data_IF_557029393630
#
_entry.id   IF_557029393630
#
_cell.length_a   1.000
_cell.length_b   1.000
_cell.length_c   1.000
_cell.angle_alpha   90.00
_cell.angle_beta   90.00
_cell.angle_gamma   90.00
#
_symmetry.space_group_name_H-M   'P 1'
#
loop_
_entity.id
_entity.type
_entity.pdbx_description
1 polymer ?
#
# COMPACT_ATOMS: atom_id res chain seq x y z
N UNK A 1 32.88 -84.50 12.19
CA UNK A 1 31.85 -84.44 10.61
C UNK A 1 32.66 -82.82 10.39
N UNK A 2 33.92 -83.06 8.98
CA UNK A 2 33.44 -83.25 7.53
C UNK A 2 32.54 -82.03 7.43
N UNK A 3 33.23 -80.99 6.81
CA UNK A 3 34.14 -81.39 5.23
C UNK A 3 34.90 -80.32 4.89
N UNK A 4 35.77 -80.26 4.36
CA UNK A 4 36.99 -80.00 3.39
C UNK A 4 37.16 -78.60 3.11
N UNK A 5 38.40 -77.69 3.07
CA UNK A 5 39.92 -77.97 2.75
C UNK A 5 40.00 -78.16 1.20
N UNK A 6 41.21 -77.25 0.69
CA UNK A 6 41.46 -77.10 -0.61
C UNK A 6 40.82 -76.04 -1.64
N UNK A 7 42.56 -75.66 -2.38
CA UNK A 7 43.83 -75.76 -2.38
C UNK A 7 44.15 -74.62 -3.16
N UNK A 8 45.43 -74.45 -3.21
CA UNK A 8 46.68 -74.18 -3.88
C UNK A 8 46.69 -72.48 -4.78
N UNK A 9 47.80 -71.90 -4.73
CA UNK A 9 48.78 -72.21 -5.15
C UNK A 9 49.04 -70.96 -6.67
N UNK A 10 49.56 -69.74 -6.61
CA UNK A 10 50.97 -69.51 -6.61
C UNK A 10 50.82 -69.02 -8.34
N UNK A 11 51.41 -68.06 -8.86
CA UNK A 11 52.62 -67.46 -9.63
C UNK A 11 52.55 -65.74 -9.81
N UNK A 12 53.73 -65.51 -9.33
CA UNK A 12 54.30 -64.40 -9.10
C UNK A 12 54.50 -64.05 -10.81
N UNK A 13 54.63 -62.03 -11.23
CA UNK A 13 55.33 -61.37 -11.51
C UNK A 13 55.13 -60.93 -13.24
N UNK A 14 55.30 -59.63 -13.69
CA UNK A 14 55.25 -58.94 -14.47
C UNK A 14 54.15 -58.60 -15.54
N UNK A 15 53.42 -57.53 -15.33
CA UNK A 15 53.30 -56.15 -16.24
C UNK A 15 53.24 -55.21 -15.29
N UNK A 16 54.29 -54.47 -15.35
CA UNK A 16 54.28 -52.52 -15.31
C UNK A 16 53.65 -52.34 -16.67
N UNK A 17 53.90 -51.36 -16.41
CA UNK A 17 53.45 -49.93 -17.85
C UNK A 17 51.86 -49.68 -17.72
N UNK A 18 50.91 -48.38 -17.36
CA UNK A 18 49.64 -47.30 -18.17
C UNK A 18 48.64 -47.82 -16.94
N UNK A 19 48.81 -46.75 -16.09
CA UNK A 19 47.61 -45.78 -15.60
C UNK A 19 48.15 -44.29 -15.50
N UNK A 20 48.20 -43.81 -16.54
CA UNK A 20 48.19 -42.13 -17.14
C UNK A 20 46.60 -41.92 -16.69
N UNK A 21 45.96 -41.04 -16.19
CA UNK A 21 45.19 -39.74 -16.33
C UNK A 21 43.74 -40.47 -16.32
N UNK A 22 43.04 -40.42 -15.61
CA UNK A 22 41.49 -39.68 -15.46
C UNK A 22 41.50 -39.20 -14.49
N UNK A 23 41.32 -38.21 -14.97
CA UNK A 23 40.74 -36.84 -14.43
C UNK A 23 39.41 -36.73 -15.12
N UNK A 24 38.30 -36.76 -14.80
CA UNK A 24 37.22 -36.62 -15.36
C UNK A 24 36.85 -35.07 -15.10
N UNK A 25 37.32 -34.63 -16.28
CA UNK A 25 36.95 -33.32 -16.18
C UNK A 25 35.47 -33.08 -16.66
N UNK A 26 35.20 -32.35 -15.76
CA UNK A 26 34.00 -31.89 -15.42
C UNK A 26 33.41 -31.13 -16.76
N UNK A 27 32.59 -31.59 -17.55
CA UNK A 27 32.22 -30.66 -18.69
C UNK A 27 31.83 -29.60 -18.29
N UNK A 28 32.50 -28.12 -19.11
CA UNK A 28 31.48 -27.13 -18.70
C UNK A 28 30.06 -26.94 -18.81
N UNK A 29 29.80 -26.37 -17.59
CA UNK A 29 27.97 -26.54 -17.46
C UNK A 29 27.85 -25.73 -19.04
N UNK A 30 26.72 -25.84 -19.22
CA UNK A 30 25.58 -24.81 -20.41
C UNK A 30 25.74 -23.90 -19.02
N UNK A 31 26.07 -22.68 -19.33
CA UNK A 31 25.42 -21.60 -19.05
C UNK A 31 24.01 -21.14 -19.56
N UNK A 32 22.93 -21.13 -18.76
CA UNK A 32 21.62 -20.86 -19.14
C UNK A 32 21.83 -19.57 -19.92
N UNK A 33 21.59 -19.10 -21.09
CA UNK A 33 21.58 -18.10 -22.06
C UNK A 33 21.49 -16.69 -21.07
N UNK A 34 22.50 -15.98 -20.99
CA UNK A 34 22.11 -14.60 -20.01
C UNK A 34 21.23 -13.79 -20.84
N UNK A 35 20.19 -13.62 -19.78
CA UNK A 35 18.95 -12.92 -20.59
C UNK A 35 19.76 -11.49 -20.52
N UNK A 36 20.08 -10.34 -21.93
CA UNK A 36 20.22 -9.02 -21.85
C UNK A 36 19.56 -7.94 -20.65
N UNK A 37 20.21 -7.35 -19.60
CA UNK A 37 19.63 -6.87 -19.04
C UNK A 37 19.36 -5.25 -19.72
N UNK A 38 17.99 -4.72 -20.15
CA UNK A 38 17.77 -3.54 -20.81
C UNK A 38 17.99 -2.44 -19.94
N UNK A 39 18.93 -1.48 -19.67
CA UNK A 39 18.61 -0.74 -18.80
C UNK A 39 17.45 0.30 -18.53
N UNK A 40 16.82 0.45 -17.79
CA UNK A 40 15.92 1.22 -16.99
C UNK A 40 15.40 2.50 -16.39
N UNK A 41 15.82 3.86 -17.27
CA UNK A 41 16.06 4.87 -16.73
C UNK A 41 14.80 5.73 -16.16
N UNK A 42 14.86 6.41 -15.26
CA UNK A 42 13.83 6.76 -14.17
C UNK A 42 13.83 8.68 -14.01
N UNK A 43 12.90 9.01 -13.92
CA UNK A 43 13.41 10.84 -13.41
C UNK A 43 14.34 10.44 -12.22
N UNK A 44 14.40 11.80 -12.04
CA UNK A 44 15.01 12.38 -10.64
C UNK A 44 13.66 12.36 -9.62
N UNK A 45 13.94 12.26 -8.70
CA UNK A 45 12.87 12.33 -7.78
C UNK A 45 12.92 13.61 -7.20
N UNK A 46 11.33 14.29 -6.77
CA UNK A 46 11.30 15.57 -5.83
C UNK A 46 11.88 15.79 -4.75
N UNK A 47 12.18 16.61 -4.12
CA UNK A 47 12.37 16.87 -2.47
C UNK A 47 10.92 16.40 -2.14
N UNK A 48 11.20 15.59 -0.68
CA UNK A 48 10.02 15.02 0.02
C UNK A 48 10.15 15.80 1.25
N UNK A 49 9.53 16.55 1.79
CA UNK A 49 9.64 16.71 3.70
C UNK A 49 11.24 18.16 3.58
N UNK A 50 11.44 18.35 4.77
CA UNK A 50 12.46 18.73 4.86
C UNK A 50 13.96 18.23 5.02
N UNK A 51 15.03 18.57 4.78
CA UNK A 51 16.49 18.07 5.08
C UNK A 51 16.73 17.99 6.33
N UNK A 52 17.68 17.36 6.98
CA UNK A 52 18.60 17.18 8.19
C UNK A 52 19.88 17.43 7.52
N UNK A 53 20.62 18.74 8.35
CA UNK A 53 22.28 19.20 7.87
C UNK A 53 22.69 19.01 9.00
N UNK A 54 24.38 18.64 9.13
CA UNK A 54 24.98 18.36 10.44
C UNK A 54 26.30 18.39 10.17
N UNK A 55 27.04 19.16 10.39
CA UNK A 55 28.41 19.44 9.86
C UNK A 55 29.50 18.39 10.65
N UNK A 56 30.37 17.80 9.94
CA UNK A 56 30.84 16.10 9.98
C UNK A 56 32.60 15.99 9.80
N UNK A 57 33.21 16.61 10.28
CA UNK A 57 35.08 16.25 10.46
C UNK A 57 35.70 14.95 10.55
N UNK A 58 36.91 14.78 10.83
CA UNK A 58 37.49 13.52 10.42
C UNK A 58 37.18 12.55 11.77
N UNK A 59 36.91 13.34 12.85
CA UNK A 59 36.35 12.72 14.16
C UNK A 59 35.30 11.84 13.65
N UNK A 60 34.39 11.96 12.79
CA UNK A 60 33.09 10.82 12.57
C UNK A 60 32.08 11.49 12.48
N UNK A 61 31.18 11.01 12.52
CA UNK A 61 29.50 11.33 13.02
C UNK A 61 28.14 10.20 12.33
N UNK A 62 27.47 10.82 13.00
CA UNK A 62 26.40 10.57 12.46
C UNK A 62 25.04 11.79 12.16
N UNK A 63 24.26 11.17 10.90
CA UNK A 63 23.04 12.20 10.61
C UNK A 63 21.84 11.21 10.59
N UNK A 64 20.49 11.12 10.99
CA UNK A 64 19.62 10.63 10.83
C UNK A 64 19.16 11.57 9.94
N UNK A 65 17.81 11.02 8.80
CA UNK A 65 16.93 11.78 7.87
C UNK A 65 15.74 12.17 9.23
N UNK A 66 15.10 13.51 8.83
CA UNK A 66 14.09 14.35 9.67
C UNK A 66 13.09 12.96 10.26
N UNK A 67 12.51 12.13 8.77
CA UNK A 67 11.23 10.92 8.98
C UNK A 67 11.90 10.05 10.00
N UNK A 68 13.32 10.08 10.39
CA UNK A 68 13.96 8.98 11.39
C UNK A 68 14.46 7.49 10.72
N UNK A 69 14.25 7.06 8.91
CA UNK A 69 14.13 6.20 8.33
C UNK A 69 15.47 5.85 7.69
N UNK A 70 16.80 7.01 7.62
CA UNK A 70 17.80 6.83 6.86
C UNK A 70 18.66 7.12 8.11
N UNK A 71 19.71 6.59 8.81
CA UNK A 71 20.73 6.93 9.16
C UNK A 71 22.44 6.61 8.55
N UNK A 72 23.07 8.06 8.52
CA UNK A 72 23.96 7.59 7.66
C UNK A 72 25.72 7.93 8.98
N UNK A 73 26.02 6.87 8.84
CA UNK A 73 26.93 6.91 10.40
C UNK A 73 28.52 7.03 9.04
N UNK A 74 29.43 8.37 9.55
CA UNK A 74 30.14 8.20 8.87
C UNK A 74 31.58 8.15 10.20
N UNK A 75 32.59 7.30 9.67
CA UNK A 75 33.44 6.67 10.80
C UNK A 75 34.92 7.97 10.69
N UNK A 76 35.66 7.33 11.68
CA UNK A 76 36.54 8.29 12.31
C UNK A 76 37.34 8.17 11.00
N UNK A 77 38.37 9.23 10.47
CA UNK A 77 39.02 9.65 9.20
C UNK A 77 38.58 9.28 7.68
N UNK A 78 36.91 9.10 7.21
CA UNK A 78 36.65 8.67 5.97
C UNK A 78 36.73 10.18 5.57
N UNK A 79 36.61 11.40 6.67
CA UNK A 79 36.75 12.66 6.04
C UNK A 79 38.06 13.23 6.41
N UNK A 80 38.16 14.32 5.74
CA UNK A 80 39.60 15.03 5.95
C UNK A 80 39.18 16.36 6.70
N UNK A 81 38.37 16.96 6.33
CA UNK A 81 38.29 18.50 6.76
C UNK A 81 36.69 17.96 7.19
N UNK A 82 36.07 19.26 7.89
CA UNK A 82 34.80 19.19 8.26
C UNK A 82 33.98 20.13 6.82
N UNK A 83 32.66 18.95 6.93
CA UNK A 83 31.73 18.89 5.10
C UNK A 83 30.73 18.83 6.44
N UNK A 84 29.82 19.45 5.87
CA UNK A 84 28.21 19.88 5.81
C UNK A 84 27.14 18.55 5.01
N UNK A 85 27.28 17.65 5.55
CA UNK A 85 26.41 16.52 5.47
C UNK A 85 24.85 16.68 5.27
N UNK A 86 24.08 16.68 4.28
CA UNK A 86 22.70 16.79 4.54
C UNK A 86 22.39 15.15 3.53
N UNK A 87 20.80 14.90 4.61
CA UNK A 87 20.48 13.74 4.01
C UNK A 87 18.63 14.96 3.74
N UNK A 88 18.93 14.86 2.33
CA UNK A 88 17.25 14.97 1.60
C UNK A 88 16.26 14.10 1.38
N UNK A 89 15.33 13.73 1.82
CA UNK A 89 14.40 12.77 1.35
C UNK A 89 14.51 13.42 0.04
N UNK A 90 13.49 12.28 -0.95
CA UNK A 90 12.84 12.86 -2.19
C UNK A 90 12.06 11.56 -2.69
N UNK A 91 11.07 12.17 -3.92
CA UNK A 91 10.39 10.76 -4.60
C UNK A 91 11.13 9.27 -4.69
N UNK A 92 10.51 8.18 -4.29
CA UNK A 92 11.11 6.94 -5.29
C UNK A 92 10.81 6.68 -6.18
N UNK A 93 11.89 6.67 -7.38
CA UNK A 93 11.45 6.93 -8.44
C UNK A 93 12.21 5.50 -9.09
N UNK A 94 13.14 4.81 -7.81
CA UNK A 94 14.05 3.20 -8.09
C UNK A 94 12.73 2.18 -8.22
N UNK A 95 12.64 1.19 -9.31
CA UNK A 95 12.17 0.18 -9.95
C UNK A 95 12.03 -0.61 -8.42
N UNK A 96 11.18 -0.83 -8.14
CA UNK A 96 10.30 -1.68 -7.14
C UNK A 96 10.76 -1.37 -5.73
N UNK A 97 11.14 0.33 -5.69
CA UNK A 97 11.64 0.94 -4.42
C UNK A 97 10.66 0.55 -2.98
N UNK A 98 11.19 1.27 -2.31
CA UNK A 98 10.69 0.62 -1.16
C UNK A 98 10.87 2.49 -0.37
N UNK A 99 10.15 2.58 0.78
CA UNK A 99 10.04 3.61 1.22
C UNK A 99 10.37 5.26 0.28
N UNK A 100 11.10 6.06 0.61
CA UNK A 100 11.53 7.18 0.07
C UNK A 100 12.85 6.83 -0.59
N UNK A 101 13.17 7.58 -1.84
CA UNK A 101 15.28 8.08 -2.15
C UNK A 101 15.64 9.15 -1.26
N UNK A 102 16.93 8.73 -1.19
CA UNK A 102 17.39 9.68 -0.85
C UNK A 102 18.84 10.48 -1.17
N UNK A 103 18.90 12.16 -1.19
CA UNK A 103 19.79 12.43 -1.93
C UNK A 103 21.05 12.94 -0.64
N UNK A 104 22.03 12.03 -0.50
CA UNK A 104 22.78 12.51 0.29
C UNK A 104 24.00 13.50 -0.11
N UNK A 105 24.08 14.52 0.48
CA UNK A 105 25.18 16.16 -0.64
C UNK A 105 26.05 16.40 0.47
N UNK A 106 27.11 16.82 0.33
CA UNK A 106 27.55 17.08 -1.41
C UNK A 106 27.75 16.33 -2.02
N UNK A 107 26.84 15.89 -3.36
CA UNK A 107 26.62 14.93 -4.41
C UNK A 107 28.47 14.53 -4.91
N UNK A 108 28.78 13.47 -5.20
CA UNK A 108 30.27 13.26 -5.35
C UNK A 108 31.28 13.41 -4.39
N UNK A 109 30.93 13.45 -3.31
CA UNK A 109 31.74 13.45 -1.98
C UNK A 109 32.10 11.86 -1.85
N UNK A 110 33.71 12.01 -1.83
CA UNK A 110 34.48 10.49 -1.61
C UNK A 110 34.76 10.44 -0.11
N UNK A 111 34.58 9.42 0.09
CA UNK A 111 34.82 8.64 1.50
C UNK A 111 36.60 8.19 1.83
N UNK A 112 37.38 8.28 2.51
CA UNK A 112 38.61 7.04 2.26
C UNK A 112 38.28 6.38 3.57
N UNK A 113 37.22 5.87 4.00
CA UNK A 113 36.63 4.61 4.29
C UNK A 113 35.13 4.40 3.71
N UNK A 114 34.39 3.50 3.93
CA UNK A 114 33.21 3.37 3.83
C UNK A 114 32.29 3.62 4.92
N UNK A 115 30.66 4.39 4.30
CA UNK A 115 30.17 5.12 5.36
C UNK A 115 29.42 3.96 5.57
N UNK A 116 28.59 3.58 6.40
CA UNK A 116 27.08 2.96 6.48
C UNK A 116 26.31 3.81 6.53
N UNK A 117 25.26 3.31 5.75
CA UNK A 117 23.46 3.48 5.69
C UNK A 117 23.01 2.67 5.76
N UNK A 118 21.88 2.57 7.01
CA UNK A 118 21.04 1.80 7.61
C UNK A 118 19.54 2.38 7.68
N UNK A 119 18.79 1.58 6.92
CA UNK A 119 17.34 1.78 6.80
C UNK A 119 16.62 1.35 8.12
N UNK A 120 15.81 2.14 8.74
CA UNK A 120 14.85 1.60 9.84
C UNK A 120 13.21 1.57 9.06
N UNK A 121 13.31 -0.06 8.74
CA UNK A 121 12.03 -0.14 8.23
C UNK A 121 10.55 -0.29 8.76
N UNK A 122 8.87 -0.19 8.34
CA UNK A 122 8.78 -1.06 9.16
C UNK A 122 7.96 -1.99 8.54
N UNK A 123 6.57 -2.77 8.91
CA UNK A 123 6.06 -3.74 8.51
C UNK A 123 5.37 -3.18 6.93
N UNK A 124 4.59 -2.13 6.88
CA UNK A 124 3.80 -1.64 5.87
C UNK A 124 5.17 -1.46 4.68
N UNK A 125 5.93 -1.08 4.97
CA UNK A 125 7.23 -0.99 3.80
C UNK A 125 7.56 -1.97 3.18
N UNK A 126 7.93 -2.68 4.13
CA UNK A 126 8.11 -4.41 3.27
C UNK A 126 6.72 -4.67 2.85
N UNK A 127 5.56 -4.69 2.67
CA UNK A 127 4.10 -4.96 1.81
C UNK A 127 5.08 -5.31 0.59
N UNK A 128 4.04 -6.61 0.45
CA UNK A 128 4.62 -7.22 -1.24
C UNK A 128 5.87 -7.96 -0.57
N UNK A 129 7.20 -7.62 -0.11
CA UNK A 129 8.67 -8.24 0.20
C UNK A 129 8.92 -8.57 1.43
N UNK A 130 10.32 -8.71 1.55
CA UNK A 130 10.87 -9.30 2.79
C UNK A 130 12.13 -8.16 3.29
N UNK A 131 12.22 -7.94 4.22
CA UNK A 131 13.94 -7.41 4.42
C UNK A 131 14.69 -8.57 3.90
N UNK A 132 15.03 -9.82 4.08
CA UNK A 132 15.79 -10.24 3.23
C UNK A 132 15.99 -10.16 1.94
N UNK A 133 15.26 -9.64 0.56
CA UNK A 133 14.78 -9.21 -0.57
C UNK A 133 15.17 -7.97 -0.64
N UNK A 134 15.56 -7.13 0.64
CA UNK A 134 16.11 -5.73 0.07
C UNK A 134 17.68 -6.01 -0.48
N UNK A 135 17.98 -4.67 -1.71
CA UNK A 135 19.11 -4.22 -1.82
C UNK A 135 18.88 -2.71 -1.85
N UNK A 136 20.50 -2.42 -2.24
CA UNK A 136 20.75 -0.71 -2.07
C UNK A 136 21.20 -0.27 -3.63
N UNK A 137 20.90 0.92 -4.38
CA UNK A 137 21.26 1.18 -5.32
C UNK A 137 21.40 2.58 -5.17
N UNK A 138 22.44 3.01 -6.51
CA UNK A 138 22.54 4.74 -6.50
C UNK A 138 21.93 5.48 -7.97
N UNK A 139 21.77 6.07 -8.21
CA UNK A 139 21.14 6.56 -9.88
C UNK A 139 22.01 7.32 -9.73
N UNK A 140 23.02 6.65 -11.44
CA UNK A 140 23.84 7.36 -11.85
C UNK A 140 23.45 8.32 -13.23
N UNK A 141 24.38 9.34 -13.71
CA UNK A 141 24.49 10.53 -14.83
C UNK A 141 22.94 10.52 -15.73
N UNK A 142 23.13 9.13 -16.29
CA UNK A 142 22.39 8.56 -17.58
C UNK A 142 20.91 8.12 -16.83
N UNK A 143 20.19 8.74 -15.66
CA UNK A 143 19.49 8.11 -14.82
C UNK A 143 19.38 6.90 -14.71
N UNK A 144 20.11 5.83 -14.40
CA UNK A 144 20.05 4.22 -14.72
C UNK A 144 20.39 3.89 -12.97
N UNK A 145 19.92 3.25 -12.51
CA UNK A 145 19.93 2.78 -11.25
C UNK A 145 20.75 1.68 -11.03
N UNK A 146 21.77 1.70 -10.15
CA UNK A 146 22.85 1.02 -10.35
C UNK A 146 22.97 0.34 -8.74
N UNK A 147 22.46 -1.01 -8.60
CA UNK A 147 22.18 -1.87 -7.45
C UNK A 147 23.29 -2.90 -6.81
N UNK A 148 23.30 -2.97 -5.40
CA UNK A 148 24.35 -3.89 -4.60
C UNK A 148 23.49 -4.56 -4.19
N UNK A 149 23.52 -5.89 -3.77
CA UNK A 149 23.30 -7.15 -2.99
C UNK A 149 23.91 -6.95 -1.44
N UNK A 150 23.98 -8.19 -0.93
CA UNK A 150 24.67 -8.81 0.38
C UNK A 150 24.54 -7.26 1.58
N UNK A 151 23.47 -7.10 1.77
CA UNK A 151 23.25 -6.02 2.76
C UNK A 151 22.85 -6.47 4.37
N UNK A 152 23.41 -6.45 5.34
CA UNK A 152 23.18 -6.60 6.44
C UNK A 152 21.84 -6.38 6.98
N UNK A 153 21.22 -7.36 7.31
CA UNK A 153 19.92 -7.44 7.65
C UNK A 153 19.27 -7.77 9.46
N UNK A 154 19.35 -7.13 9.87
CA UNK A 154 18.58 -7.19 11.15
C UNK A 154 17.48 -7.56 11.64
N UNK A 155 16.61 -8.39 11.90
CA UNK A 155 15.26 -8.43 11.33
C UNK A 155 14.50 -7.53 13.03
N UNK A 156 15.19 -8.59 14.06
CA UNK A 156 15.27 -7.77 15.62
C UNK A 156 15.10 -6.32 16.02
N UNK A 157 15.95 -5.37 15.14
CA UNK A 157 16.16 -4.06 15.36
C UNK A 157 15.47 -3.76 14.05
N UNK A 158 14.45 -4.38 12.82
CA UNK A 158 13.80 -3.93 11.98
C UNK A 158 15.22 -2.95 10.79
N UNK A 159 16.25 -3.23 11.07
CA UNK A 159 17.19 -2.41 10.29
C UNK A 159 17.89 -3.21 9.17
N UNK A 160 18.41 -2.62 7.92
CA UNK A 160 19.29 -3.29 6.83
C UNK A 160 20.04 -2.04 6.68
N UNK A 161 21.05 -2.27 7.14
CA UNK A 161 22.21 -1.57 6.54
C UNK A 161 23.04 -2.12 5.19
N UNK A 162 23.93 -0.82 4.43
CA UNK A 162 24.48 -0.91 3.42
C UNK A 162 26.20 0.02 3.76
N UNK A 163 27.56 0.08 3.03
CA UNK A 163 28.14 0.26 2.64
C UNK A 163 28.01 0.99 1.51
N UNK A 164 28.72 2.90 1.70
CA UNK A 164 28.72 3.31 -0.06
C UNK A 164 30.20 3.74 0.34
N UNK A 165 30.90 4.34 -0.62
CA UNK A 165 32.14 4.80 -0.96
C UNK A 165 32.03 6.81 -1.19
N UNK A 166 30.55 6.83 -1.56
CA UNK A 166 30.68 8.22 -2.25
C UNK A 166 29.47 8.49 -1.84
N UNK A 167 28.86 9.83 -1.91
CA UNK A 167 27.37 10.37 -1.52
C UNK A 167 26.98 10.78 -3.21
N UNK A 168 25.60 11.02 -3.57
CA UNK A 168 24.87 10.67 -4.51
C UNK A 168 23.28 10.24 -4.26
N UNK A 169 22.61 10.27 -5.13
CA UNK A 169 21.45 9.27 -5.18
C UNK A 169 21.36 7.88 -4.72
N UNK A 170 20.62 7.51 -3.32
CA UNK A 170 20.35 6.14 -2.84
C UNK A 170 19.17 5.85 -2.54
N UNK A 171 18.61 4.84 -2.92
CA UNK A 171 17.37 4.27 -3.17
C UNK A 171 17.75 2.78 -2.40
N UNK A 172 16.79 2.11 -1.04
CA UNK A 172 16.49 0.67 -0.87
C UNK A 172 15.03 0.62 -1.87
N UNK A 173 15.22 -0.51 -2.38
CA UNK A 173 14.11 -1.93 -3.46
C UNK A 173 14.25 -3.00 -2.93
N UNK A 174 13.43 -3.77 -3.59
CA UNK A 174 13.20 -5.01 -3.18
C UNK A 174 13.59 -6.03 -5.01
N UNK A 175 14.29 -7.13 -4.86
CA UNK A 175 14.78 -8.14 -5.95
C UNK A 175 13.19 -8.56 -6.12
N UNK A 176 12.37 -9.25 -5.59
CA UNK A 176 11.15 -9.88 -5.64
C UNK A 176 10.05 -9.12 -4.52
N UNK A 177 8.74 -8.65 -5.10
CA UNK A 177 7.91 -7.69 -4.52
C UNK A 177 6.52 -8.67 -5.28
N UNK A 178 5.79 -8.67 -4.81
CA UNK A 178 4.43 -9.27 -5.23
C UNK A 178 3.32 -8.09 -4.98
N UNK A 179 2.49 -7.76 -6.57
CA UNK A 179 1.66 -6.78 -6.48
C UNK A 179 0.55 -6.94 -6.97
N UNK A 180 -0.29 -6.01 -6.40
CA UNK A 180 0.00 -5.15 -5.71
C UNK A 180 0.20 -5.12 -4.60
N UNK A 181 1.37 -4.80 -4.02
CA UNK A 181 1.37 -4.85 -2.08
C UNK A 181 0.53 -4.88 -1.36
N UNK A 182 -0.50 -3.55 -1.44
CA UNK A 182 -1.81 -3.81 -1.04
C UNK A 182 -3.29 -3.34 -1.96
N UNK A 183 -4.11 -3.28 -1.27
CA UNK A 183 -5.26 -3.13 -2.47
C UNK A 183 -6.48 -3.23 -1.62
N UNK A 184 -7.47 -1.88 -1.89
CA UNK A 184 -8.64 -1.80 -1.52
C UNK A 184 -9.45 -2.52 -2.46
N UNK A 185 -10.52 -3.28 -1.89
CA UNK A 185 -11.21 -3.96 -3.27
C UNK A 185 -12.98 -3.61 -2.18
N UNK A 186 -13.85 -3.48 -2.95
CA UNK A 186 -15.06 -3.93 -2.81
C UNK A 186 -15.47 -5.31 -2.83
N UNK A 187 -16.69 -5.59 -1.87
CA UNK A 187 -17.02 -7.31 -1.70
C UNK A 187 -17.53 -7.77 -3.07
N UNK A 188 -17.41 -8.92 -3.46
CA UNK A 188 -17.15 -9.58 -4.98
C UNK A 188 -16.23 -8.95 -6.23
N UNK A 189 -15.59 -7.98 -5.73
CA UNK A 189 -14.52 -7.76 -6.44
C UNK A 189 -13.27 -8.52 -6.75
N UNK A 190 -12.49 -8.25 -7.64
CA UNK A 190 -10.91 -9.02 -7.78
C UNK A 190 -10.02 -7.96 -8.10
N UNK A 191 -8.75 -8.61 -8.17
CA UNK A 191 -7.65 -8.22 -8.17
C UNK A 191 -6.69 -9.17 -8.65
N UNK A 192 -6.08 -8.84 -9.69
CA UNK A 192 -4.73 -9.78 -10.47
C UNK A 192 -3.51 -8.95 -9.24
N UNK A 193 -2.89 -10.52 -8.80
CA UNK A 193 -1.90 -10.59 -7.98
C UNK A 193 -0.63 -11.07 -8.85
N UNK A 194 0.84 -10.40 -8.63
CA UNK A 194 1.69 -10.86 -9.97
C UNK A 194 3.15 -10.36 -9.13
N UNK A 195 3.76 -11.71 -8.54
CA UNK A 195 5.07 -12.03 -8.43
C UNK A 195 6.10 -11.45 -9.52
N UNK A 196 7.20 -9.85 -9.46
CA UNK A 196 6.99 -9.71 -9.93
C UNK A 196 9.17 -10.13 -9.60
N UNK A 197 9.85 -9.72 -10.81
CA UNK A 197 11.68 -9.51 -10.30
C UNK A 197 11.89 -8.77 -10.54
N UNK A 198 12.91 -7.45 -10.28
CA UNK A 198 14.03 -6.62 -10.51
C UNK A 198 15.11 -7.50 -11.35
N UNK A 199 15.36 -7.43 -12.46
CA UNK A 199 16.37 -7.94 -13.30
C UNK A 199 17.51 -7.13 -13.22
N UNK A 200 18.85 -7.58 -13.39
CA UNK A 200 20.00 -7.02 -13.32
C UNK A 200 21.22 -7.49 -14.01
N UNK A 201 21.91 -6.70 -14.83
CA UNK A 201 23.43 -7.06 -15.18
C UNK A 201 24.05 -8.64 -14.53
N UNK A 202 24.18 -9.75 -15.03
CA UNK A 202 25.37 -10.27 -13.90
C UNK A 202 26.92 -9.99 -13.81
N UNK A 203 27.46 -9.43 -15.19
CA UNK A 203 28.78 -8.95 -15.31
C UNK A 203 28.78 -7.27 -14.95
N UNK A 204 29.08 -6.95 -13.90
CA UNK A 204 29.28 -5.31 -13.28
C UNK A 204 30.84 -4.73 -14.32
N UNK A 205 30.60 -3.96 -14.82
CA UNK A 205 31.36 -3.31 -15.73
C UNK A 205 32.89 -3.73 -15.36
N UNK A 206 33.74 -4.53 -16.02
CA UNK A 206 34.53 -4.51 -16.14
C UNK A 206 36.11 -3.61 -15.91
N UNK A 207 35.80 -2.37 -16.52
CA UNK A 207 35.96 -1.74 -16.37
C UNK A 207 36.03 -0.51 -15.21
N UNK A 208 35.14 -1.09 -14.20
CA UNK A 208 34.70 -0.41 -12.71
C UNK A 208 34.76 -1.81 -11.62
N UNK A 209 36.13 -1.86 -11.60
CA UNK A 209 36.00 -3.22 -10.39
C UNK A 209 35.80 -2.94 -9.05
N UNK A 210 35.96 -1.69 -8.65
CA UNK A 210 36.02 -0.95 -6.96
C UNK A 210 34.65 -0.92 -6.35
N UNK A 211 33.51 -0.68 -7.37
CA UNK A 211 31.59 -1.29 -7.20
C UNK A 211 31.27 -2.34 -7.68
N UNK A 212 30.96 -3.28 -7.49
CA UNK A 212 30.73 -4.46 -8.30
C UNK A 212 28.95 -4.14 -8.63
N UNK A 213 28.91 -2.55 -9.17
CA UNK A 213 27.11 -2.31 -9.01
C UNK A 213 26.39 -3.34 -10.28
N UNK A 214 25.50 -3.40 -10.24
CA UNK A 214 24.93 -4.51 -11.32
C UNK A 214 23.93 -3.11 -11.60
N UNK A 215 23.57 -3.41 -12.98
CA UNK A 215 22.78 -2.29 -13.90
C UNK A 215 21.26 -2.87 -13.64
N UNK A 216 20.22 -2.03 -13.19
CA UNK A 216 18.79 -2.31 -12.77
C UNK A 216 18.04 -2.45 -13.93
N UNK A 217 17.22 -3.05 -14.57
CA UNK A 217 16.19 -3.22 -15.90
C UNK A 217 15.30 -3.19 -15.04
N UNK A 218 14.09 -2.91 -16.40
CA UNK A 218 12.63 -2.70 -15.89
C UNK A 218 12.21 -4.14 -15.22
N UNK A 219 11.34 -3.73 -14.54
CA UNK A 219 10.40 -4.68 -13.77
C UNK A 219 9.69 -5.82 -14.56
N UNK A 220 9.98 -6.86 -14.26
CA UNK A 220 9.43 -8.23 -15.64
C UNK A 220 8.24 -9.06 -14.57
N UNK A 221 7.56 -9.71 -14.86
CA UNK A 221 6.95 -11.20 -14.30
C UNK A 221 7.99 -11.97 -14.11
N UNK A 222 8.20 -12.29 -12.13
CA UNK A 222 9.02 -13.85 -12.51
C UNK A 222 8.37 -14.84 -13.50
N UNK A 223 9.24 -15.88 -13.27
CA UNK A 223 9.36 -17.49 -14.36
C UNK A 223 8.36 -18.17 -13.04
N UNK A 224 7.74 -18.83 -13.87
CA UNK A 224 6.45 -19.74 -13.32
C UNK A 224 7.07 -20.51 -12.20
N UNK A 225 8.18 -20.85 -12.66
CA UNK A 225 8.59 -22.52 -11.92
C UNK A 225 9.65 -21.80 -10.70
N UNK A 226 9.59 -20.44 -10.08
CA UNK A 226 10.27 -20.13 -9.23
C UNK A 226 9.07 -19.56 -7.87
N UNK A 227 7.89 -20.01 -8.34
CA UNK A 227 6.79 -19.34 -7.50
C UNK A 227 5.80 -20.72 -7.20
N UNK A 228 5.24 -20.81 -5.85
CA UNK A 228 5.14 -21.86 -5.17
C UNK A 228 3.94 -21.66 -4.47
N UNK A 229 3.04 -22.06 -3.77
CA UNK A 229 2.43 -22.12 -2.16
C UNK A 229 1.51 -20.80 -2.14
N UNK A 230 0.88 -20.29 -2.94
CA UNK A 230 -0.18 -19.43 -2.61
C UNK A 230 -1.05 -19.74 -1.53
N UNK A 231 -1.74 -18.91 -1.13
CA UNK A 231 -2.64 -18.56 0.06
C UNK A 231 -3.21 -17.81 0.68
N UNK A 232 -4.42 -17.75 0.97
CA UNK A 232 -5.02 -16.76 2.26
C UNK A 232 -5.14 -17.01 3.21
N UNK A 233 -4.63 -15.97 4.31
CA UNK A 233 -4.87 -16.07 5.31
C UNK A 233 -3.66 -17.62 5.78
N UNK A 234 -2.42 -17.51 4.99
CA UNK A 234 -1.75 -18.80 5.47
C UNK A 234 -2.99 -20.36 5.15
N UNK A 235 -4.16 -19.90 4.74
CA UNK A 235 -4.91 -21.54 4.50
C UNK A 235 -4.80 -21.26 3.10
N UNK A 236 -4.94 -22.93 2.34
CA UNK A 236 -4.98 -23.35 0.90
C UNK A 236 -6.33 -22.38 0.32
N UNK A 237 -6.07 -22.11 -0.91
CA UNK A 237 -7.24 -21.13 -1.68
C UNK A 237 -8.58 -22.41 -1.52
N UNK A 238 -9.51 -22.05 -1.48
CA UNK A 238 -10.77 -22.60 -1.43
C UNK A 238 -11.95 -21.66 -2.44
N UNK A 239 -12.20 -22.19 -3.40
CA UNK A 239 -13.74 -21.08 -3.66
C UNK A 239 -14.75 -20.90 -2.64
N UNK A 240 -15.31 -19.71 -2.88
CA UNK A 240 -16.20 -19.39 -1.76
C UNK A 240 -15.78 -19.24 -0.30
N UNK A 241 -14.43 -19.21 -0.02
CA UNK A 241 -14.19 -18.59 1.00
C UNK A 241 -14.52 -17.32 2.08
N UNK A 242 -14.87 -17.55 3.41
CA UNK A 242 -15.17 -15.94 4.12
C UNK A 242 -14.27 -14.92 4.05
N UNK A 243 -12.61 -15.36 3.18
CA UNK A 243 -11.89 -14.54 3.50
C UNK A 243 -11.23 -14.25 2.15
N UNK A 244 -12.40 -14.59 1.22
CA UNK A 244 -11.44 -14.69 -0.53
C UNK A 244 -11.18 -15.87 -0.97
N UNK A 245 -10.62 -16.28 -2.03
CA UNK A 245 -9.96 -17.29 -2.77
C UNK A 245 -9.24 -16.99 -4.08
N UNK A 246 -8.84 -17.59 -4.22
CA UNK A 246 -7.78 -17.79 -5.63
C UNK A 246 -7.89 -18.48 -6.85
N UNK A 247 -7.97 -17.74 -7.85
CA UNK A 247 -8.12 -18.78 -9.55
C UNK A 247 -6.80 -18.24 -10.19
N UNK A 248 -7.02 -19.23 -11.00
CA UNK A 248 -5.73 -18.96 -12.34
C UNK A 248 -4.95 -20.25 -12.38
N UNK A 249 -4.42 -20.65 -13.24
CA UNK A 249 -3.49 -21.63 -13.72
C UNK A 249 -1.98 -21.26 -13.65
N UNK A 250 -1.62 -20.14 -13.42
CA UNK A 250 -0.22 -19.75 -14.01
C UNK A 250 -0.05 -19.59 -12.71
N UNK A 251 1.11 -19.83 -11.73
CA UNK A 251 2.24 -19.69 -10.66
C UNK A 251 2.73 -18.86 -10.16
N UNK A 252 2.99 -17.66 -11.28
CA UNK A 252 3.56 -16.95 -10.94
C UNK A 252 2.72 -15.21 -10.62
N UNK A 253 0.88 -15.64 -11.23
CA UNK A 253 0.15 -15.51 -10.77
C UNK A 253 -1.26 -15.71 -10.31
N UNK A 254 -1.98 -15.25 -9.89
CA UNK A 254 -2.89 -15.38 -9.10
C UNK A 254 -4.36 -13.97 -9.36
N UNK A 255 -5.69 -13.82 -10.04
CA UNK A 255 -6.65 -13.74 -9.15
C UNK A 255 -7.02 -13.85 -7.70
N UNK A 256 -7.20 -12.86 -7.11
CA UNK A 256 -8.04 -12.89 -5.95
C UNK A 256 -9.49 -12.48 -5.72
N UNK A 257 -10.17 -12.94 -5.52
CA UNK A 257 -11.64 -13.10 -5.62
C UNK A 257 -11.92 -12.14 -4.06
N UNK A 258 -12.41 -10.98 -3.77
CA UNK A 258 -13.25 -10.61 -2.91
C UNK A 258 -14.36 -11.26 -2.52
N UNK A 259 -14.39 -12.02 -0.98
CA UNK A 259 -16.10 -12.42 -0.91
C UNK A 259 -17.11 -11.62 -0.85
N UNK A 260 -18.63 -12.04 -0.54
CA UNK A 260 -19.44 -11.66 -0.76
C UNK A 260 -19.75 -10.42 0.63
N UNK A 261 -19.29 -11.18 1.46
CA UNK A 261 -18.78 -10.21 2.77
C UNK A 261 -17.54 -9.79 3.04
N UNK A 262 -17.75 -8.94 4.28
CA UNK A 262 -16.18 -7.98 4.76
C UNK A 262 -15.67 -9.34 5.36
N UNK A 263 -14.42 -9.68 5.11
CA UNK A 263 -13.72 -10.76 6.28
C UNK A 263 -13.58 -10.26 7.91
N UNK A 264 -13.59 -11.18 8.44
CA UNK A 264 -13.10 -11.46 9.75
C UNK A 264 -12.38 -11.07 10.28
N UNK A 265 -10.95 -10.83 8.90
CA UNK A 265 -9.67 -10.72 9.51
C UNK A 265 -9.15 -10.03 8.42
N UNK A 266 -9.67 -8.42 8.55
CA UNK A 266 -9.34 -7.57 7.16
C UNK A 266 -8.23 -6.60 8.00
N UNK A 267 -7.22 -6.19 6.82
CA UNK A 267 -7.11 -6.56 6.02
C UNK A 267 -6.33 -8.60 5.58
N UNK A 268 -6.87 -8.97 4.22
CA UNK A 268 -6.58 -10.36 3.67
C UNK A 268 -4.90 -10.49 3.42
N UNK A 269 -4.00 -11.29 4.35
CA UNK A 269 -3.15 -11.64 3.45
C UNK A 269 -3.07 -13.00 2.40
N UNK A 270 -2.95 -12.08 1.26
CA UNK A 270 -2.60 -13.39 0.06
C UNK A 270 -0.91 -13.54 0.04
N UNK A 271 -0.77 -14.49 0.06
CA UNK A 271 1.03 -15.15 0.38
C UNK A 271 1.12 -15.63 -0.91
N UNK A 272 2.52 -15.72 -1.46
CA UNK A 272 3.16 -16.50 -2.36
C UNK A 272 4.29 -16.96 -1.98
N UNK A 273 4.73 -18.13 -1.95
CA UNK A 273 6.20 -18.43 -1.91
C UNK A 273 7.10 -18.26 -3.36
N UNK A 274 8.75 -17.56 -3.16
CA UNK A 274 9.47 -17.15 -4.07
C UNK A 274 10.34 -18.00 -4.06
N UNK A 275 10.73 -18.97 -4.77
CA UNK A 275 12.65 -19.61 -4.44
C UNK A 275 13.59 -18.33 -5.19
N UNK A 276 14.53 -18.54 -4.40
CA UNK A 276 15.47 -17.45 -4.84
C UNK A 276 16.85 -17.76 -5.09
N UNK A 277 16.94 -19.42 -5.23
CA UNK A 277 18.38 -20.33 -5.57
C UNK A 277 18.58 -20.28 -4.44
N UNK A 278 18.67 -19.57 -3.29
CA UNK A 278 19.49 -19.54 -2.19
C UNK A 278 18.65 -19.86 -1.39
N UNK A 279 17.25 -20.37 -1.19
CA UNK A 279 16.15 -20.23 -0.24
C UNK A 279 14.58 -19.86 -0.67
N UNK A 280 13.90 -20.48 -0.06
CA UNK A 280 12.43 -19.91 -0.12
C UNK A 280 12.15 -18.96 0.54
N UNK A 281 11.70 -17.47 0.54
CA UNK A 281 10.64 -16.31 1.00
C UNK A 281 9.30 -16.48 0.50
N UNK A 282 8.35 -15.99 1.62
CA UNK A 282 7.32 -15.59 1.37
C UNK A 282 6.95 -14.22 1.32
N UNK A 283 6.28 -14.01 0.28
CA UNK A 283 5.67 -12.25 -0.24
C UNK A 283 4.20 -12.32 0.24
N UNK A 284 4.05 -11.17 0.85
CA UNK A 284 2.72 -11.04 1.29
C UNK A 284 2.25 -9.52 0.45
N UNK A 285 1.13 -9.70 0.02
CA UNK A 285 0.07 -8.51 -0.10
C UNK A 285 -1.25 -8.84 0.53
N UNK A 286 -1.45 -7.70 1.25
CA UNK A 286 -2.73 -6.83 1.88
C UNK A 286 -3.72 -6.28 1.40
N UNK A 287 -5.12 -7.19 1.32
CA UNK A 287 -6.28 -7.20 0.40
C UNK A 287 -7.44 -6.19 1.89
N UNK A 288 -7.63 -5.06 1.34
CA UNK A 288 -8.47 -4.11 2.63
C UNK A 288 -9.63 -4.66 1.83
N UNK A 289 -10.87 -5.27 2.03
CA UNK A 289 -12.62 -5.96 1.48
C UNK A 289 -13.24 -4.53 2.18
N UNK A 290 -13.97 -4.09 1.38
CA UNK A 290 -15.22 -3.04 2.38
C UNK A 290 -16.66 -3.69 1.29
N UNK A 291 -17.53 -3.15 2.10
CA UNK A 291 -18.69 -2.92 1.02
C UNK A 291 -19.07 -0.75 0.42
N UNK A 292 -19.14 -1.37 -0.55
CA UNK A 292 -19.46 0.53 -1.23
C UNK A 292 -20.57 1.19 0.14
N UNK A 293 -20.03 2.31 0.19
CA UNK A 293 -20.06 3.29 1.04
C UNK A 293 -20.45 4.64 0.17
N UNK A 294 -21.88 5.66 0.16
CA UNK A 294 -22.09 6.36 -0.66
C UNK A 294 -22.66 7.29 -0.20
N UNK A 295 -22.68 8.51 -0.33
CA UNK A 295 -23.47 9.99 -0.09
C UNK A 295 -23.23 10.90 -1.41
N UNK A 296 -24.79 10.89 -1.42
CA UNK A 296 -25.23 12.14 -2.26
C UNK A 296 -26.70 12.46 -2.03
N UNK A 297 -26.75 13.87 -2.56
CA UNK A 297 -28.18 15.04 -2.35
C UNK A 297 -27.84 15.58 -3.24
N UNK A 298 -29.44 15.77 -3.69
CA UNK A 298 -29.83 17.14 -4.30
C UNK A 298 -30.91 17.61 -3.67
N UNK A 299 -30.65 18.97 -4.26
CA UNK A 299 -31.50 20.36 -3.84
C UNK A 299 -31.27 21.76 -4.38
N UNK A 300 -33.16 21.85 -5.08
CA UNK A 300 -33.02 23.31 -5.99
C UNK A 300 -32.43 22.85 -7.40
N UNK A 301 -32.47 21.54 -7.83
CA UNK A 301 -32.06 21.29 -8.99
C UNK A 301 -30.38 21.42 -9.24
N UNK A 302 -29.54 21.38 -7.67
CA UNK A 302 -28.18 21.22 -8.17
C UNK A 302 -27.80 19.46 -7.32
N UNK A 303 -26.98 19.11 -7.82
CA UNK A 303 -26.51 17.37 -7.53
C UNK A 303 -25.17 17.40 -6.99
N UNK A 304 -25.13 16.92 -5.80
CA UNK A 304 -23.62 16.74 -5.07
C UNK A 304 -23.73 15.09 -4.51
N UNK A 305 -22.62 14.68 -5.38
CA UNK A 305 -22.06 12.99 -5.06
C UNK A 305 -20.13 12.83 -4.79
N UNK A 306 -20.08 11.93 -4.01
CA UNK A 306 -18.93 11.24 -3.66
C UNK A 306 -18.46 12.15 -2.56
N UNK A 307 -19.90 12.62 -1.45
CA UNK A 307 -19.87 13.29 -0.43
C UNK A 307 -18.96 12.74 0.66
N UNK A 308 -18.42 13.40 1.80
CA UNK A 308 -18.01 13.22 2.85
C UNK A 308 -19.12 12.70 3.67
N UNK A 309 -19.19 11.78 4.53
CA UNK A 309 -20.34 11.44 5.55
C UNK A 309 -20.27 10.88 6.80
N UNK A 310 -21.22 11.27 7.83
CA UNK A 310 -21.09 10.29 8.81
C UNK A 310 -22.67 10.22 9.23
N UNK A 311 -22.55 8.79 9.99
CA UNK A 311 -23.69 8.35 10.48
C UNK A 311 -23.63 8.12 11.85
N UNK A 312 -24.54 8.35 12.60
CA UNK A 312 -24.91 7.67 13.75
C UNK A 312 -26.18 7.31 14.50
N UNK A 313 -26.27 6.64 14.80
CA UNK A 313 -27.91 5.90 15.48
C UNK A 313 -27.83 5.26 16.31
N UNK A 314 -28.91 4.84 17.05
CA UNK A 314 -29.25 4.07 18.11
C UNK A 314 -30.90 3.92 18.35
N UNK A 315 -31.18 2.88 18.01
CA UNK A 315 -32.63 2.14 18.41
C UNK A 315 -33.25 2.58 19.94
N UNK A 316 -32.08 2.39 20.91
CA UNK A 316 -33.10 2.45 22.41
C UNK A 316 -32.39 3.60 22.34
N UNK A 317 -31.74 4.55 22.28
CA UNK A 317 -32.34 6.02 22.52
C UNK A 317 -33.57 6.43 21.20
N UNK A 318 -33.44 6.24 20.81
CA UNK A 318 -34.38 6.04 19.28
C UNK A 318 -34.49 8.19 18.23
N UNK A 319 -32.47 7.66 18.51
CA UNK A 319 -31.57 8.72 17.78
C UNK A 319 -31.30 8.43 16.34
N UNK A 320 -31.50 9.19 15.23
CA UNK A 320 -30.80 9.10 14.31
C UNK A 320 -30.05 10.03 13.58
N UNK A 321 -28.60 10.59 12.92
CA UNK A 321 -28.15 11.28 12.75
C UNK A 321 -27.41 10.75 11.10
N UNK A 322 -27.38 12.06 10.43
CA UNK A 322 -27.05 11.53 9.06
C UNK A 322 -26.09 13.47 8.99
N UNK A 323 -25.18 13.25 8.24
CA UNK A 323 -24.00 14.20 7.73
C UNK A 323 -24.06 14.12 6.65
N UNK A 324 -24.14 14.88 5.48
CA UNK A 324 -22.84 15.08 4.51
C UNK A 324 -22.37 16.04 3.88
N UNK A 325 -21.22 16.16 3.14
CA UNK A 325 -20.73 16.98 3.13
C UNK A 325 -19.76 17.24 1.82
N UNK A 326 -19.90 18.54 1.06
CA UNK A 326 -19.14 18.17 -0.38
C UNK A 326 -17.37 18.38 -0.03
N UNK A 327 -17.01 18.13 -1.18
CA UNK A 327 -15.13 18.26 -0.79
C UNK A 327 -15.02 19.63 -1.68
N UNK A 328 -15.75 20.39 -2.55
CA UNK A 328 -15.93 21.24 -3.23
C UNK A 328 -16.72 22.52 -2.30
N UNK A 329 -16.63 23.76 -2.80
CA UNK A 329 -17.08 24.99 -2.74
C UNK A 329 -17.64 25.25 -3.35
N UNK A 330 -18.82 25.70 -3.48
CA UNK A 330 -19.63 26.02 -4.41
C UNK A 330 -20.62 27.82 -4.26
N UNK A 331 -19.92 28.60 -4.76
CA UNK A 331 -20.21 30.04 -4.54
C UNK A 331 -19.23 30.45 -2.78
N UNK A 332 -20.39 30.47 -2.11
CA UNK A 332 -19.65 31.02 -0.61
C UNK A 332 -20.30 30.19 0.49
N UNK A 333 -20.51 28.83 -0.16
CA UNK A 333 -20.71 27.76 0.45
C UNK A 333 -20.29 26.37 0.77
N UNK A 334 -19.93 25.64 1.33
CA UNK A 334 -19.79 23.91 1.24
C UNK A 334 -20.71 23.47 1.25
N UNK A 335 -21.26 22.43 0.46
CA UNK A 335 -22.74 22.29 -0.12
C UNK A 335 -22.75 20.91 1.40
N UNK A 336 -23.82 20.83 2.01
CA UNK A 336 -23.91 19.95 2.72
C UNK A 336 -25.60 19.44 3.09
N UNK A 337 -25.50 18.20 3.65
CA UNK A 337 -26.85 17.87 4.27
C UNK A 337 -26.91 17.58 5.53
N UNK A 338 -27.77 18.04 6.50
CA UNK A 338 -27.93 17.25 8.24
C UNK A 338 -29.23 16.76 8.14
N UNK A 339 -29.24 15.41 8.57
CA UNK A 339 -30.79 14.96 9.26
C UNK A 339 -30.30 14.69 10.07
N UNK A 340 -31.58 14.98 11.79
CA UNK A 340 -31.42 14.79 12.75
C UNK A 340 -32.93 14.27 13.05
N UNK A 341 -33.09 12.87 13.92
CA UNK A 341 -33.94 12.69 14.44
C UNK A 341 -34.08 12.20 15.83
N UNK A 342 -34.49 13.25 16.61
CA UNK A 342 -34.50 13.15 18.14
C UNK A 342 -35.35 12.02 18.76
N UNK A 343 -36.16 11.37 18.36
CA UNK A 343 -37.04 10.23 19.07
C UNK A 343 -37.44 9.19 17.51
N UNK A 344 -37.89 7.78 18.54
CA UNK A 344 -38.47 7.25 17.52
C UNK A 344 -37.96 6.44 16.33
N UNK A 345 -36.81 6.58 15.78
CA UNK A 345 -36.06 5.58 15.15
C UNK A 345 -35.87 4.34 15.85
N UNK A 346 -36.44 3.44 15.27
CA UNK A 346 -36.53 1.96 15.39
C UNK A 346 -35.81 0.90 14.33
N UNK A 347 -34.57 1.55 13.35
CA UNK A 347 -34.07 0.76 12.67
C UNK A 347 -34.81 1.23 11.22
N UNK A 348 -35.15 -0.21 10.57
CA UNK A 348 -35.72 -0.32 9.28
C UNK A 348 -36.88 0.21 9.03
N UNK A 349 -37.16 1.48 8.24
CA UNK A 349 -38.29 1.72 8.45
C UNK A 349 -38.69 3.03 7.31
N UNK A 350 -39.91 3.67 7.43
CA UNK A 350 -39.84 5.41 7.28
C UNK A 350 -40.59 5.96 7.99
N UNK A 351 -39.82 7.11 7.89
CA UNK A 351 -40.44 7.91 9.13
C UNK A 351 -40.25 9.45 8.50
N UNK A 352 -41.55 9.69 8.68
CA UNK A 352 -42.16 11.44 8.12
C UNK A 352 -41.27 12.58 8.78
N UNK A 353 -40.75 13.44 8.25
CA UNK A 353 -40.60 14.86 8.51
C UNK A 353 -41.78 15.31 9.63
N UNK A 354 -40.86 16.13 10.30
CA UNK A 354 -41.71 16.87 11.35
C UNK A 354 -41.85 16.23 13.03
N UNK A 355 -43.12 16.87 13.86
CA UNK A 355 -42.85 16.54 15.34
C UNK A 355 -43.22 15.72 15.64
N UNK A 356 -43.93 14.22 15.88
CA UNK A 356 -43.96 12.92 15.42
C UNK A 356 -42.78 12.37 16.25
N UNK A 357 -41.87 12.40 15.53
CA UNK A 357 -40.15 11.84 15.56
C UNK A 357 -39.16 12.80 15.83
N UNK A 358 -39.35 14.07 15.77
CA UNK A 358 -38.42 15.24 15.54
C UNK A 358 -37.77 15.12 14.38
N UNK A 359 -38.03 14.69 13.06
CA UNK A 359 -37.37 14.39 12.36
C UNK A 359 -36.82 15.67 11.09
N UNK A 360 -35.71 16.25 11.09
CA UNK A 360 -35.65 17.72 10.81
C UNK A 360 -34.23 17.65 9.91
N UNK A 361 -34.05 18.30 8.68
CA UNK A 361 -33.37 17.84 7.51
C UNK A 361 -32.99 19.34 7.46
N UNK A 362 -31.63 19.81 7.41
CA UNK A 362 -31.08 21.35 6.61
C UNK A 362 -30.51 20.91 5.46
N UNK A 363 -30.68 21.89 4.58
CA UNK A 363 -29.43 21.40 3.21
C UNK A 363 -28.97 22.86 3.06
N UNK A 364 -27.65 22.95 2.99
CA UNK A 364 -26.77 24.66 2.64
C UNK A 364 -26.41 24.05 1.49
N UNK A 365 -26.93 24.91 0.60
CA UNK A 365 -26.14 25.29 -0.91
C UNK A 365 -26.20 26.62 -0.95
N UNK A 366 -25.47 27.48 -1.80
CA UNK A 366 -25.24 28.97 -2.16
C UNK A 366 -26.46 28.85 -3.03
N UNK A 367 -27.11 30.41 -2.20
CA UNK A 367 -26.69 30.90 -1.25
C UNK A 367 -28.04 30.69 -0.41
N UNK A 368 -28.44 29.77 -0.17
CA UNK A 368 -29.58 29.41 0.67
C UNK A 368 -29.39 28.35 1.93
N UNK A 369 -30.20 28.63 2.71
CA UNK A 369 -30.04 27.26 3.79
C UNK A 369 -31.42 27.02 4.29
N UNK A 370 -32.10 25.62 3.30
CA UNK A 370 -33.01 25.18 3.63
C UNK A 370 -33.40 23.93 4.30
N UNK A 371 -34.36 24.44 5.14
CA UNK A 371 -34.74 23.48 6.19
C UNK A 371 -35.91 23.12 5.93
N UNK A 372 -36.52 21.81 6.98
CA UNK A 372 -37.38 21.40 6.36
C UNK A 372 -38.89 22.13 7.74
N UNK A 373 -38.57 22.77 8.71
CA UNK A 373 -39.41 24.03 9.33
C UNK A 373 -39.80 25.01 8.44
N UNK A 374 -40.88 25.44 9.04
CA UNK A 374 -41.10 26.97 8.14
C UNK A 374 -42.50 27.49 9.00
N UNK A 375 -42.91 28.86 8.90
CA UNK A 375 -43.79 29.38 9.83
C UNK A 375 -44.49 30.17 8.36
N UNK A 376 -45.79 30.14 8.84
CA UNK A 376 -46.90 30.71 7.86
C UNK A 376 -47.29 32.54 8.30
N UNK A 377 -46.96 33.06 7.44
CA UNK A 377 -47.57 34.66 8.22
C UNK A 377 -48.29 34.68 9.38
N UNK A 378 -48.14 35.34 9.95
CA UNK A 378 -49.30 35.46 11.73
C UNK A 378 -49.34 34.78 12.43
N UNK A 379 -48.53 33.81 12.20
CA UNK A 379 -48.45 32.12 12.90
C UNK A 379 -47.18 32.38 13.63
N UNK A 380 -46.78 32.01 15.06
CA UNK A 380 -45.72 31.19 15.65
C UNK A 380 -45.85 30.04 15.76
N UNK A 381 -46.88 28.87 15.28
CA UNK A 381 -46.61 27.80 15.35
C UNK A 381 -45.54 27.15 14.10
N UNK A 382 -44.78 26.46 14.13
CA UNK A 382 -43.85 25.82 13.36
C UNK A 382 -44.67 24.73 12.38
N UNK A 383 -44.21 24.85 10.79
CA UNK A 383 -44.92 23.93 9.71
C UNK A 383 -43.82 23.11 9.78
N UNK A 384 -44.03 21.85 8.67
CA UNK A 384 -43.18 20.95 8.22
C UNK A 384 -43.38 21.05 7.13
N UNK A 385 -42.43 20.50 6.35
CA UNK A 385 -42.43 20.85 4.33
C UNK A 385 -42.54 18.96 4.49
N UNK A 386 -43.54 18.90 3.56
CA UNK A 386 -43.51 17.37 3.35
C UNK A 386 -42.40 16.12 3.22
N UNK A 387 -42.06 15.48 3.30
CA UNK A 387 -41.12 14.80 3.48
C UNK A 387 -40.86 12.95 3.82
N UNK A 388 -39.68 12.54 3.88
CA UNK A 388 -39.86 11.24 4.49
C UNK A 388 -38.13 10.23 4.34
N UNK A 389 -37.76 9.89 5.61
CA UNK A 389 -36.93 9.24 5.36
C UNK A 389 -36.90 7.72 5.19
N UNK A 390 -36.48 7.13 4.33
CA UNK A 390 -37.00 5.47 4.17
C UNK A 390 -35.40 4.80 4.60
N UNK A 391 -35.22 4.00 5.32
CA UNK A 391 -33.89 3.45 5.57
C UNK A 391 -34.69 1.79 5.16
N UNK A 392 -34.07 1.46 4.26
CA UNK A 392 -33.91 0.09 3.19
C UNK A 392 -33.58 -0.72 4.03
N UNK A 393 -32.42 -0.62 4.48
CA UNK A 393 -31.53 -1.74 4.94
C UNK A 393 -30.97 -0.93 6.47
N UNK A 394 -31.66 -2.09 6.92
CA UNK A 394 -30.54 -1.68 8.74
C UNK A 394 -29.93 -3.01 9.36
N UNK A 395 -28.43 -2.82 8.32
CA UNK A 395 -27.40 -4.10 9.12
C UNK A 395 -27.36 -4.35 10.58
N UNK A 396 -26.26 -5.63 11.05
CA UNK A 396 -25.97 -5.37 12.00
C UNK A 396 -24.46 -4.30 12.06
N UNK A 397 -23.90 -4.39 13.01
CA UNK A 397 -22.36 -3.66 13.05
C UNK A 397 -21.29 -4.54 12.25
N UNK A 398 -20.88 -3.59 11.16
CA UNK A 398 -20.39 -4.01 10.25
C UNK A 398 -21.12 -4.44 8.86
N UNK A 399 -22.22 -4.65 8.57
CA UNK A 399 -23.22 -4.75 7.61
C UNK A 399 -23.42 -3.03 7.25
N UNK A 400 -23.74 -3.12 6.03
CA UNK A 400 -24.56 -2.39 5.45
C UNK A 400 -25.86 -1.62 5.90
N UNK A 401 -26.34 -0.17 5.76
CA UNK A 401 -27.40 0.45 6.01
C UNK A 401 -27.58 1.31 5.08
N UNK A 402 -28.90 1.18 4.38
CA UNK A 402 -29.09 2.00 3.27
C UNK A 402 -30.33 2.83 3.37
N UNK A 403 -30.15 4.00 2.79
CA UNK A 403 -31.67 4.97 2.92
C UNK A 403 -31.70 5.72 2.00
N UNK A 404 -32.80 6.80 1.88
CA UNK A 404 -33.20 7.68 0.89
C UNK A 404 -33.68 8.39 1.51
N UNK A 405 -33.97 10.27 1.05
CA UNK A 405 -34.22 11.31 1.90
C UNK A 405 -35.05 11.52 0.64
N UNK A 406 -35.97 12.10 0.92
CA UNK A 406 -36.89 12.66 -0.20
C UNK A 406 -38.29 13.76 0.55
N UNK A 407 -37.99 14.87 -0.14
CA UNK A 407 -39.26 16.06 0.02
C UNK A 407 -39.01 17.33 -0.26
N UNK A 408 -39.90 18.08 0.55
CA UNK A 408 -39.44 19.40 0.48
C UNK A 408 -38.78 20.26 1.32
N UNK A 409 -37.97 21.06 1.12
CA UNK A 409 -37.25 22.45 2.21
C UNK A 409 -37.63 23.15 1.92
N UNK A 410 -37.58 24.21 2.87
CA UNK A 410 -38.26 25.01 2.83
C UNK A 410 -37.39 26.70 3.29
N UNK A 411 -36.57 27.97 2.48
CA UNK A 411 -35.62 28.49 2.45
C UNK A 411 -36.85 29.62 2.99
N UNK A 412 -36.80 30.27 4.22
CA UNK A 412 -37.74 31.56 5.02
C UNK A 412 -36.38 32.73 5.04
N UNK A 413 -36.65 33.94 4.84
CA UNK A 413 -35.68 35.54 5.27
C UNK A 413 -36.42 36.18 5.20
N UNK A 414 -36.76 37.12 6.50
CA UNK A 414 -37.68 38.20 6.77
C UNK A 414 -36.58 39.64 6.68
N UNK A 415 -36.98 40.66 6.47
CA UNK A 415 -36.40 41.36 6.11
C UNK A 415 -37.59 42.98 6.62
N UNK A 416 -37.47 43.59 7.56
CA UNK A 416 -38.38 44.43 8.14
C UNK A 416 -40.01 43.74 8.09
N UNK A 417 -40.90 44.29 7.29
CA UNK A 417 -42.30 43.68 6.90
C UNK A 417 -42.23 42.77 6.13
N UNK A 418 -41.33 42.58 5.03
CA UNK A 418 -40.72 41.42 3.90
C UNK A 418 -40.27 40.18 4.18
N UNK A 419 -41.31 38.99 3.96
CA UNK A 419 -40.86 37.74 4.10
C UNK A 419 -40.52 37.34 2.81
N UNK A 420 -39.25 36.88 2.57
CA UNK A 420 -39.23 35.71 1.34
C UNK A 420 -39.60 34.39 1.29
N UNK A 421 -40.51 33.59 1.08
CA UNK A 421 -40.50 32.05 1.01
C UNK A 421 -40.11 31.47 -0.27
N UNK A 422 -39.33 30.39 -0.30
CA UNK A 422 -39.14 29.75 -1.38
C UNK A 422 -39.14 28.05 -0.88
N UNK A 423 -39.51 27.38 -2.09
CA UNK A 423 -39.25 25.46 -1.74
C UNK A 423 -38.57 25.05 -2.88
N UNK A 424 -37.85 23.98 -2.05
CA UNK A 424 -37.11 23.06 -2.51
C UNK A 424 -37.32 21.85 -2.71
N UNK A 425 -37.32 20.90 -3.70
CA UNK A 425 -37.08 19.25 -3.55
C UNK A 425 -36.27 19.14 -3.17
N UNK A 426 -35.98 17.96 -1.57
CA UNK A 426 -34.53 17.36 -1.80
C UNK A 426 -34.72 16.41 -1.85
N UNK A 427 -33.31 15.54 -2.39
CA UNK A 427 -33.66 13.79 -2.82
C UNK A 427 -31.91 13.48 -2.08
N UNK A 428 -32.01 12.67 -1.10
CA UNK A 428 -30.66 11.78 -0.68
C UNK A 428 -30.40 10.28 -1.25
N UNK A 429 -29.24 9.85 -1.03
CA UNK A 429 -29.12 8.53 -0.99
C UNK A 429 -28.07 8.44 -0.49
N UNK A 430 -28.02 7.29 0.72
CA UNK A 430 -27.16 7.08 1.35
C UNK A 430 -26.43 5.55 1.58
N UNK A 431 -25.31 5.02 1.74
CA UNK A 431 -25.19 3.93 1.91
C UNK A 431 -23.26 4.16 2.97
N UNK A 432 -24.06 3.48 4.03
CA UNK A 432 -23.01 3.15 5.27
C UNK A 432 -22.54 2.09 5.86
N UNK A 433 -21.11 1.99 6.67
CA UNK A 433 -21.32 0.70 7.20
C UNK A 433 -21.60 1.07 8.66
N UNK A 434 -22.35 0.30 9.43
CA UNK A 434 -22.98 0.66 10.53
C UNK A 434 -21.76 0.05 11.58
N UNK A 435 -21.30 1.15 12.56
CA UNK A 435 -20.53 1.06 13.66
C UNK A 435 -20.71 0.83 14.88
N UNK A 436 -21.88 1.14 15.42
CA UNK A 436 -22.38 0.88 16.59
C UNK A 436 -24.39 0.33 16.48
#
# INVERSE_FOLDING_TARGET
>A
MLRKLNLLFSATLFFAILFLNSCKKESPGIQSPEEPVTPFPTAIGKPVGNASIKEIGAGGGSITSPDGRITVAIPAGALSNNTSITIQPIENTTPLGIGLSYDFLPNGQQFAKPVTVTLHYTNEELAGTSAALLEFGTQNAQNVWQGSGNLQVNTTAQTVSATIKHFSRWSFYATFKLLPSEKTLLVNQTALLQVMKLPYSEDPDPNNVQELLHVLGEPTIVAADKVSNWTVNAQASAAGNSNGWLTGSATNEKQYHAPANVPANNPVAVSANINTGKGTITLVSNITVQKETSFEFSCDGQSYKNLEGTVSASTTAGTFYLFMLSKEITGDKVPSLVLTMGEGFKGAGSYSFGEKNLVACTVTTSPYEWKTEYFEEGTVMPRFGNGTVNITTWGKVGELVTGTISGTLHYQKTVGNITEHRTAAVNAQFSYIRNE
#
